data_IF_271938069178
#
_entry.id   IF_271938069178
#
_cell.length_a   1.000
_cell.length_b   1.000
_cell.length_c   1.000
_cell.angle_alpha   90.00
_cell.angle_beta   90.00
_cell.angle_gamma   90.00
#
_symmetry.space_group_name_H-M   'P 1'
#
loop_
_entity.id
_entity.type
_entity.pdbx_description
1 polymer ?
#
# COMPACT_ATOMS: atom_id res chain seq x y z
N UNK A 1 12.43 1.62 -29.99
CA UNK A 1 11.66 2.39 -29.83
C UNK A 1 11.43 3.84 -29.66
N UNK A 2 11.75 4.91 -30.08
CA UNK A 2 12.11 6.20 -29.90
C UNK A 2 10.90 6.92 -28.65
N UNK A 3 11.33 7.77 -27.73
CA UNK A 3 10.20 8.35 -26.82
C UNK A 3 9.05 9.70 -27.75
N UNK A 4 9.72 10.22 -28.23
CA UNK A 4 8.45 10.93 -29.24
C UNK A 4 7.60 10.26 -30.40
N UNK A 5 8.48 9.29 -30.82
CA UNK A 5 7.57 8.01 -31.30
C UNK A 5 6.09 7.38 -30.90
N UNK A 6 6.34 7.05 -29.29
CA UNK A 6 5.51 6.68 -28.49
C UNK A 6 4.45 8.19 -28.23
N UNK A 7 4.93 9.42 -27.75
CA UNK A 7 4.14 10.22 -27.70
C UNK A 7 3.19 10.74 -28.75
N UNK A 8 3.59 10.52 -29.83
CA UNK A 8 2.96 10.71 -31.61
C UNK A 8 1.87 9.95 -31.21
N UNK A 9 2.18 8.58 -31.56
CA UNK A 9 1.07 7.25 -31.28
C UNK A 9 0.30 7.52 -30.56
N UNK A 10 0.67 8.11 -28.91
CA UNK A 10 -0.29 7.71 -28.37
C UNK A 10 -1.34 9.03 -28.55
N UNK A 11 -1.05 10.63 -28.86
CA UNK A 11 -1.81 11.62 -29.44
C UNK A 11 -2.39 11.21 -30.14
N UNK A 12 -2.10 10.46 -31.68
CA UNK A 12 -3.15 10.34 -32.77
C UNK A 12 -4.25 9.40 -32.25
N UNK A 13 -4.19 8.26 -31.30
CA UNK A 13 -5.22 7.36 -30.86
C UNK A 13 -5.72 8.05 -29.98
N UNK A 14 -5.67 9.06 -29.25
CA UNK A 14 -6.90 10.05 -28.28
C UNK A 14 -7.34 10.51 -29.42
N UNK A 15 -6.86 11.37 -30.29
CA UNK A 15 -7.46 12.32 -31.41
C UNK A 15 -8.70 11.84 -32.00
N UNK A 16 -7.63 10.27 -32.88
CA UNK A 16 -8.73 9.28 -33.17
C UNK A 16 -10.42 9.07 -32.66
N UNK A 17 -9.75 8.61 -31.34
CA UNK A 17 -10.91 8.49 -30.66
C UNK A 17 -12.07 9.69 -30.11
N UNK A 18 -11.66 10.43 -29.98
CA UNK A 18 -12.54 11.82 -29.86
C UNK A 18 -13.51 12.44 -30.89
N UNK A 19 -12.58 12.32 -32.07
CA UNK A 19 -13.06 12.64 -33.61
C UNK A 19 -14.24 11.78 -33.77
N UNK A 20 -13.78 10.25 -33.80
CA UNK A 20 -14.86 9.42 -33.74
C UNK A 20 -15.85 9.08 -32.88
N UNK A 21 -16.09 10.07 -31.33
CA UNK A 21 -17.36 10.32 -30.76
C UNK A 21 -16.83 9.36 -29.79
N UNK A 22 -15.74 8.01 -29.15
CA UNK A 22 -15.62 6.89 -28.49
C UNK A 22 -15.26 7.68 -27.28
N UNK A 23 -15.17 6.60 -26.27
CA UNK A 23 -14.83 6.65 -24.95
C UNK A 23 -13.31 6.53 -25.31
N UNK A 24 -12.81 7.61 -24.56
CA UNK A 24 -11.19 7.56 -25.30
C UNK A 24 -10.15 6.09 -24.61
N UNK A 25 -9.58 5.77 -25.06
CA UNK A 25 -8.73 4.16 -25.28
C UNK A 25 -8.21 4.23 -23.67
N UNK A 26 -8.29 3.17 -23.03
CA UNK A 26 -7.56 2.98 -21.84
C UNK A 26 -6.27 2.81 -21.64
N UNK A 27 -4.92 2.83 -20.61
CA UNK A 27 -3.82 2.29 -20.76
C UNK A 27 -3.73 0.81 -20.89
N UNK A 28 -4.32 -0.17 -21.06
CA UNK A 28 -3.86 -1.58 -21.44
C UNK A 28 -4.24 -1.48 -23.08
N UNK A 29 -5.01 -0.47 -23.07
CA UNK A 29 -5.28 -0.53 -25.01
C UNK A 29 -4.75 0.45 -25.65
N UNK A 30 -4.00 1.54 -25.61
CA UNK A 30 -3.03 2.16 -25.93
C UNK A 30 -1.72 1.01 -25.98
N UNK A 31 -1.39 0.66 -24.68
CA UNK A 31 -0.37 -0.52 -24.83
C UNK A 31 -0.15 -1.50 -26.12
N UNK A 32 -1.58 -2.07 -26.29
CA UNK A 32 -1.81 -2.91 -27.26
C UNK A 32 -1.92 -2.44 -28.48
N UNK A 33 -2.35 -1.19 -29.09
CA UNK A 33 -2.56 -0.57 -29.74
C UNK A 33 -1.06 0.00 -30.55
N UNK A 34 0.20 0.78 -29.53
CA UNK A 34 1.52 0.99 -29.80
C UNK A 34 2.73 -0.05 -29.23
N UNK A 35 2.20 -0.70 -29.15
CA UNK A 35 2.90 -1.84 -28.97
C UNK A 35 3.93 -1.40 -27.97
N UNK A 36 4.07 -0.52 -27.04
CA UNK A 36 5.27 0.13 -26.20
C UNK A 36 4.73 -0.47 -24.71
N UNK A 37 5.80 -0.43 -23.95
CA UNK A 37 5.67 -0.43 -22.95
C UNK A 37 4.81 0.84 -21.67
N UNK A 38 3.61 -0.15 -20.93
CA UNK A 38 3.63 0.95 -20.12
C UNK A 38 4.09 1.74 -19.26
N UNK A 39 5.34 1.61 -18.97
CA UNK A 39 6.09 2.97 -18.58
C UNK A 39 5.96 3.95 -19.12
N UNK A 40 6.51 3.60 -20.97
CA UNK A 40 6.85 4.54 -21.53
C UNK A 40 4.98 5.39 -22.36
N UNK A 41 3.44 4.46 -22.17
CA UNK A 41 2.89 4.92 -22.37
C UNK A 41 2.13 5.82 -21.13
N UNK A 42 2.49 5.57 -20.28
CA UNK A 42 2.36 6.08 -19.16
C UNK A 42 3.04 8.28 -19.01
N UNK A 43 4.24 7.90 -19.25
CA UNK A 43 5.10 8.96 -19.50
C UNK A 43 4.85 9.84 -20.89
N UNK A 44 3.85 9.08 -21.86
CA UNK A 44 3.51 9.58 -23.13
C UNK A 44 2.24 10.38 -23.00
N UNK A 45 1.69 9.57 -21.99
CA UNK A 45 -0.06 10.39 -21.52
C UNK A 45 0.24 11.84 -20.45
N UNK A 46 1.60 11.60 -19.43
CA UNK A 46 1.62 12.47 -18.91
C UNK A 46 2.14 13.76 -19.74
N UNK A 47 2.88 13.49 -19.76
CA UNK A 47 3.43 14.93 -21.19
C UNK A 47 2.70 15.63 -22.08
N UNK A 48 1.39 14.47 -22.59
CA UNK A 48 0.48 15.29 -23.18
C UNK A 48 -0.85 16.07 -22.02
N UNK A 49 -1.06 15.98 -21.28
CA UNK A 49 -1.79 16.36 -20.27
C UNK A 49 -1.10 17.65 -19.44
N UNK A 50 0.69 17.59 -19.86
CA UNK A 50 1.58 18.61 -19.47
C UNK A 50 1.13 19.31 -20.47
N UNK A 51 1.13 19.53 -21.81
CA UNK A 51 0.97 20.32 -22.86
C UNK A 51 -0.33 21.03 -22.77
N UNK A 52 -1.59 20.25 -22.22
CA UNK A 52 -3.12 20.25 -22.34
C UNK A 52 -3.09 21.55 -21.60
N UNK A 53 -2.63 21.87 -20.24
CA UNK A 53 -2.76 22.51 -18.99
C UNK A 53 -2.43 24.31 -19.74
N UNK A 54 -3.64 25.07 -19.49
CA UNK A 54 -3.41 26.61 -19.91
C UNK A 54 -2.66 27.18 -19.03
N UNK A 55 -1.55 27.89 -19.68
CA UNK A 55 -1.04 29.14 -18.91
C UNK A 55 -1.53 30.04 -18.47
N UNK A 56 -2.16 30.01 -17.05
CA UNK A 56 -2.68 31.02 -16.46
C UNK A 56 -1.62 32.11 -16.12
N UNK A 57 -1.63 33.01 -16.80
CA UNK A 57 -1.02 34.47 -16.50
C UNK A 57 -1.53 35.05 -15.57
N UNK A 58 -0.49 35.23 -14.08
CA UNK A 58 -0.21 35.99 -13.32
C UNK A 58 -0.64 38.00 -13.36
N UNK A 59 -2.03 38.57 -12.93
CA UNK A 59 -2.35 39.99 -13.52
C UNK A 59 -3.52 39.95 -12.27
N UNK A 60 -2.64 40.72 -11.77
CA UNK A 60 -3.07 41.49 -9.73
C UNK A 60 -4.08 42.58 -10.50
N UNK A 61 -5.45 42.90 -10.25
CA UNK A 61 -5.24 44.34 -9.16
C UNK A 61 -7.17 44.16 -8.46
N UNK A 62 -7.14 44.59 -7.58
CA UNK A 62 -8.37 44.96 -6.79
C UNK A 62 -9.17 46.00 -6.90
N UNK A 63 -10.34 45.99 -6.54
CA UNK A 63 -10.66 47.08 -6.31
C UNK A 63 -12.08 46.89 -6.29
N UNK A 64 -13.29 47.31 -4.99
CA UNK A 64 -14.49 48.18 -4.80
C UNK A 64 -15.80 47.38 -5.83
N UNK A 65 -16.60 47.58 -5.39
CA UNK A 65 -17.75 47.72 -4.27
C UNK A 65 -19.53 47.54 -5.06
N UNK A 66 -20.51 47.72 -3.67
CA UNK A 66 -21.61 47.90 -3.71
C UNK A 66 -22.54 47.07 -4.03
N UNK A 67 -23.30 46.39 -3.26
CA UNK A 67 -24.98 46.10 -2.60
C UNK A 67 -26.14 46.06 -3.95
N UNK A 68 -26.76 45.03 -3.61
CA UNK A 68 -28.69 44.90 -3.62
C UNK A 68 -28.86 43.51 -3.38
N UNK A 69 -29.77 43.03 -2.73
CA UNK A 69 -30.55 41.85 -2.17
C UNK A 69 -31.41 41.64 -3.22
N UNK A 70 -32.59 40.06 -2.75
CA UNK A 70 -32.47 38.99 -3.27
C UNK A 70 -33.20 38.26 -3.77
N UNK A 71 -32.90 37.93 -5.36
CA UNK A 71 -33.34 36.79 -5.90
C UNK A 71 -33.07 35.12 -5.79
N UNK A 72 -33.98 34.70 -4.97
CA UNK A 72 -34.18 32.89 -4.77
C UNK A 72 -34.19 32.68 -6.27
N UNK A 73 -32.85 31.72 -6.63
CA UNK A 73 -33.18 30.98 -7.74
C UNK A 73 -32.11 29.98 -7.35
N UNK A 74 -32.78 28.57 -7.05
CA UNK A 74 -31.82 27.14 -6.79
C UNK A 74 -31.17 27.04 -7.78
N UNK A 75 -29.52 27.75 -7.00
CA UNK A 75 -28.49 26.83 -7.50
C UNK A 75 -28.33 25.51 -6.70
N UNK A 76 -28.41 24.39 -7.77
CA UNK A 76 -27.87 23.29 -7.31
C UNK A 76 -26.33 23.42 -7.24
N UNK A 77 -25.70 23.40 -6.47
CA UNK A 77 -24.55 23.77 -6.06
C UNK A 77 -23.50 22.53 -7.18
N UNK A 78 -23.00 22.92 -8.02
CA UNK A 78 -22.51 22.44 -9.35
C UNK A 78 -21.33 21.78 -8.43
N UNK A 79 -21.26 20.40 -8.43
CA UNK A 79 -20.30 19.90 -7.85
C UNK A 79 -18.89 20.33 -8.10
N UNK A 80 -18.38 20.98 -7.42
CA UNK A 80 -16.86 20.93 -7.70
C UNK A 80 -15.80 20.05 -7.80
N UNK A 81 -15.59 20.07 -8.87
CA UNK A 81 -14.16 18.95 -9.36
C UNK A 81 -13.90 18.43 -8.54
N UNK A 82 -14.03 17.34 -7.49
CA UNK A 82 -13.30 16.81 -6.71
C UNK A 82 -12.06 17.27 -6.95
N UNK A 83 -11.27 17.65 -6.02
CA UNK A 83 -10.04 18.50 -5.96
C UNK A 83 -8.89 17.32 -6.42
N UNK A 84 -8.22 17.21 -7.28
CA UNK A 84 -7.37 15.93 -7.51
C UNK A 84 -6.51 15.72 -6.55
N UNK A 85 -7.03 15.23 -5.06
CA UNK A 85 -5.76 15.29 -3.77
C UNK A 85 -4.91 14.14 -3.80
N UNK A 86 -4.02 14.86 -4.59
CA UNK A 86 -2.55 13.67 -5.24
C UNK A 86 -2.20 13.15 -3.95
N UNK A 87 -2.61 11.92 -3.47
CA UNK A 87 -2.29 11.14 -2.48
C UNK A 87 -0.53 11.86 -2.31
N UNK A 88 -0.22 11.48 -0.73
CA UNK A 88 1.08 12.23 -0.63
C UNK A 88 2.09 11.58 -1.19
N UNK A 89 3.05 11.48 -1.22
CA UNK A 89 4.20 10.91 -1.88
C UNK A 89 4.17 9.51 -0.76
N UNK A 90 4.33 8.30 -1.16
CA UNK A 90 4.47 7.05 0.11
C UNK A 90 5.93 6.72 0.53
N UNK A 91 7.21 7.57 0.51
CA UNK A 91 8.13 7.58 0.35
C UNK A 91 8.58 8.40 2.04
N UNK A 92 7.99 8.98 2.71
CA UNK A 92 8.42 9.48 4.09
C UNK A 92 7.73 8.63 5.50
N UNK A 93 6.79 7.42 4.48
CA UNK A 93 5.81 7.07 5.05
C UNK A 93 6.50 5.53 5.18
N UNK A 94 7.57 5.44 4.18
CA UNK A 94 8.39 4.20 4.26
C UNK A 94 9.58 4.12 5.10
N UNK A 95 9.95 5.55 5.52
CA UNK A 95 11.09 5.75 6.24
C UNK A 95 10.56 5.32 7.78
N UNK A 96 9.26 6.11 8.15
CA UNK A 96 9.14 5.96 9.22
C UNK A 96 8.58 4.37 9.82
N UNK A 97 8.18 4.02 8.90
CA UNK A 97 7.61 2.44 8.98
C UNK A 97 8.83 1.49 9.14
N UNK A 98 9.64 1.63 8.38
CA UNK A 98 11.18 1.11 8.21
C UNK A 98 11.94 1.25 9.73
N UNK A 99 12.20 2.55 10.06
CA UNK A 99 12.53 2.89 11.34
C UNK A 99 12.09 2.34 12.39
N UNK A 100 10.54 2.39 12.60
CA UNK A 100 10.09 1.47 13.36
C UNK A 100 9.91 -0.09 13.67
N UNK A 101 9.95 -0.33 12.57
CA UNK A 101 10.19 -2.38 11.81
C UNK A 101 11.26 -2.39 12.32
N UNK A 102 12.68 -1.74 12.02
CA UNK A 102 13.84 -1.93 12.75
C UNK A 102 13.74 -1.83 14.36
N UNK A 103 13.36 -0.72 14.84
CA UNK A 103 12.94 -0.74 16.18
C UNK A 103 12.29 -2.01 17.08
N UNK A 104 11.64 -1.86 16.29
CA UNK A 104 10.27 -3.30 16.89
C UNK A 104 11.31 -4.69 16.88
N UNK A 105 11.82 -4.99 15.70
CA UNK A 105 12.49 -6.06 15.49
C UNK A 105 13.52 -6.64 16.53
N UNK A 106 14.23 -5.37 16.76
CA UNK A 106 15.77 -5.64 17.82
C UNK A 106 14.61 -5.80 19.16
N UNK A 107 13.67 -5.45 19.94
CA UNK A 107 13.03 -5.68 21.23
C UNK A 107 12.44 -7.52 20.55
N UNK A 108 12.32 -8.02 19.57
CA UNK A 108 11.71 -9.29 18.99
C UNK A 108 12.77 -10.54 19.27
N UNK A 109 14.44 -10.13 18.41
CA UNK A 109 15.41 -10.62 18.62
C UNK A 109 15.38 -11.36 19.96
N UNK A 110 15.80 -9.98 20.76
CA UNK A 110 15.88 -10.28 22.45
C UNK A 110 14.94 -11.24 22.98
N UNK A 111 13.89 -11.18 22.59
CA UNK A 111 12.44 -11.89 23.39
C UNK A 111 12.55 -12.94 22.65
N UNK A 112 13.44 -13.39 21.35
CA UNK A 112 13.14 -14.73 21.19
C UNK A 112 14.55 -15.66 21.87
N UNK A 113 15.75 -14.79 21.60
CA UNK A 113 16.69 -15.44 22.48
C UNK A 113 16.54 -15.51 24.15
N UNK A 114 15.45 -14.75 24.73
CA UNK A 114 15.29 -15.48 26.04
C UNK A 114 13.98 -16.37 25.89
N UNK A 115 13.47 -16.84 24.72
CA UNK A 115 12.37 -17.66 24.40
C UNK A 115 13.32 -19.03 23.74
N UNK A 116 14.25 -18.73 23.52
CA UNK A 116 14.78 -20.29 23.78
C UNK A 116 15.14 -20.36 21.59
N UNK A 117 14.41 -19.33 21.17
CA UNK A 117 15.12 -18.99 19.39
C UNK A 117 16.42 -18.84 19.38
N UNK A 118 17.18 -18.78 18.89
CA UNK A 118 18.65 -18.81 18.25
C UNK A 118 18.99 -19.54 17.07
N UNK A 119 20.46 -19.62 17.38
CA UNK A 119 21.04 -20.03 16.01
C UNK A 119 20.74 -21.99 15.98
N UNK A 120 20.22 -22.41 15.05
CA UNK A 120 19.95 -23.18 14.77
C UNK A 120 20.61 -24.38 12.98
N UNK A 121 21.18 -25.23 13.35
CA UNK A 121 21.68 -25.72 12.31
C UNK A 121 20.30 -26.39 11.19
N UNK A 122 20.18 -26.14 10.39
CA UNK A 122 18.97 -26.01 9.63
C UNK A 122 19.31 -27.63 8.39
N UNK A 123 20.37 -27.45 8.53
CA UNK A 123 21.32 -28.45 7.47
C UNK A 123 22.40 -29.23 8.35
N UNK A 124 21.77 -30.20 9.33
CA UNK A 124 22.74 -30.79 10.24
C UNK A 124 23.38 -31.99 9.02
N UNK A 125 24.73 -32.18 9.17
CA UNK A 125 25.36 -33.45 8.07
C UNK A 125 25.45 -33.25 7.02
N UNK A 126 25.27 -31.93 6.35
CA UNK A 126 25.39 -31.75 4.72
C UNK A 126 26.59 -30.19 4.66
N UNK A 127 27.53 -30.36 4.45
CA UNK A 127 29.00 -29.60 4.11
C UNK A 127 29.64 -28.94 5.51
N UNK A 128 29.59 -27.90 6.04
CA UNK A 128 29.86 -26.83 7.13
C UNK A 128 28.75 -26.48 7.89
N UNK A 129 27.72 -27.77 7.45
CA UNK A 129 26.06 -26.62 7.72
C UNK A 129 25.70 -25.53 8.11
N UNK A 130 24.33 -24.98 7.74
CA UNK A 130 23.71 -24.02 7.84
C UNK A 130 23.27 -23.50 9.24
N UNK A 131 23.80 -22.37 9.55
CA UNK A 131 23.25 -21.93 10.62
C UNK A 131 22.47 -20.56 10.59
N UNK A 132 21.43 -20.84 11.40
CA UNK A 132 20.04 -19.91 10.70
C UNK A 132 19.55 -19.16 12.42
N UNK A 133 19.86 -17.73 12.43
CA UNK A 133 19.55 -17.47 13.91
C UNK A 133 18.00 -17.46 13.68
N UNK A 134 17.20 -18.11 14.37
CA UNK A 134 15.65 -18.47 14.78
C UNK A 134 15.33 -16.81 15.09
N UNK A 135 15.78 -16.60 15.96
CA UNK A 135 15.39 -15.02 16.64
C UNK A 135 15.07 -14.32 16.05
N UNK A 136 16.37 -13.99 14.83
CA UNK A 136 16.07 -12.99 13.81
C UNK A 136 15.22 -13.31 12.84
N UNK A 137 14.54 -14.53 12.28
CA UNK A 137 13.91 -14.29 11.59
C UNK A 137 12.43 -14.75 12.03
N UNK A 138 11.94 -14.41 13.26
CA UNK A 138 11.08 -14.77 13.96
C UNK A 138 10.21 -13.27 13.51
N UNK A 139 10.31 -12.74 13.87
CA UNK A 139 10.14 -11.05 13.69
C UNK A 139 9.84 -11.36 11.94
N UNK A 140 10.41 -10.90 11.34
CA UNK A 140 10.36 -10.82 9.76
C UNK A 140 8.90 -11.25 9.25
N UNK A 141 8.18 -12.31 9.73
CA UNK A 141 7.02 -13.45 9.44
C UNK A 141 5.96 -11.78 9.46
N UNK A 142 6.35 -11.41 11.05
CA UNK A 142 5.08 -10.44 11.39
C UNK A 142 5.13 -8.82 10.85
N UNK A 143 6.33 -8.42 10.79
CA UNK A 143 6.56 -7.72 10.55
C UNK A 143 5.81 -7.46 8.40
N UNK A 144 6.18 -8.27 7.91
CA UNK A 144 5.85 -8.85 6.71
C UNK A 144 4.41 -8.58 6.26
N UNK A 145 3.74 -9.38 7.52
CA UNK A 145 2.61 -9.36 7.15
C UNK A 145 1.73 -8.10 8.22
N UNK A 146 2.35 -7.25 9.19
CA UNK A 146 1.56 -5.80 9.61
C UNK A 146 1.60 -4.92 8.04
N UNK A 147 2.43 -5.02 7.22
CA UNK A 147 3.02 -4.03 5.94
C UNK A 147 1.68 -4.33 5.12
N UNK A 148 2.00 -6.08 4.58
CA UNK A 148 0.75 -6.29 4.15
C UNK A 148 -0.28 -5.80 4.67
N UNK A 149 -1.02 -6.15 5.63
CA UNK A 149 -2.28 -5.51 5.85
C UNK A 149 -2.08 -3.88 6.35
N UNK A 150 -1.33 -2.94 6.20
CA UNK A 150 -1.39 -1.58 5.67
C UNK A 150 -1.41 -1.36 4.76
N UNK A 151 -0.72 -2.32 4.05
CA UNK A 151 -1.03 -2.11 2.15
C UNK A 151 -2.36 -1.94 1.64
N UNK A 152 -2.96 -3.10 2.03
CA UNK A 152 -4.32 -3.18 1.95
C UNK A 152 -5.32 -2.95 2.11
N UNK A 153 -4.84 -2.24 3.50
CA UNK A 153 -5.52 -1.12 4.30
C UNK A 153 -5.23 0.37 3.79
N UNK A 154 -4.32 1.15 2.59
CA UNK A 154 -4.09 1.91 2.25
C UNK A 154 -4.64 1.70 0.75
N UNK A 155 -4.56 1.10 0.31
CA UNK A 155 -5.61 0.60 -1.17
C UNK A 155 -6.88 0.05 -1.06
N UNK A 156 -7.29 0.09 -0.43
CA UNK A 156 -8.99 -0.15 0.34
C UNK A 156 -9.55 0.42 -1.21
N UNK A 157 -9.44 1.57 -1.74
CA UNK A 157 -10.84 2.07 -2.17
C UNK A 157 -11.87 1.46 -2.95
N UNK A 158 -11.69 -0.06 -3.85
CA UNK A 158 -12.18 -1.00 -4.30
C UNK A 158 -12.36 -2.19 -3.83
N UNK A 159 -11.95 -2.27 -2.45
CA UNK A 159 -12.13 -3.35 -1.68
C UNK A 159 -14.13 -3.73 -1.12
N UNK A 160 -14.28 -4.91 -0.61
CA UNK A 160 -15.49 -4.53 0.26
C UNK A 160 -15.17 -4.54 1.85
N UNK A 161 -16.57 -4.09 2.34
CA UNK A 161 -16.09 -3.29 3.70
C UNK A 161 -15.47 -4.49 4.98
N UNK A 162 -15.87 -6.04 4.97
CA UNK A 162 -15.12 -7.24 5.19
C UNK A 162 -13.88 -7.08 5.14
N UNK A 163 -13.07 -6.98 3.64
CA UNK A 163 -12.01 -7.50 3.80
C UNK A 163 -11.04 -5.87 4.38
N UNK A 164 -11.93 -4.57 4.39
CA UNK A 164 -11.25 -3.58 4.92
C UNK A 164 -11.27 -3.64 6.90
N UNK A 165 -12.40 -3.89 7.22
CA UNK A 165 -12.41 -4.17 8.84
C UNK A 165 -11.26 -5.33 9.02
N UNK A 166 -11.58 -6.35 8.23
CA UNK A 166 -9.85 -7.27 8.82
C UNK A 166 -8.58 -6.94 8.63
N UNK A 167 -8.16 -6.21 7.42
CA UNK A 167 -7.06 -5.56 7.27
C UNK A 167 -6.66 -4.44 8.29
N UNK A 168 -7.75 -3.20 8.83
CA UNK A 168 -7.52 -2.93 9.55
C UNK A 168 -7.07 -3.04 11.21
N UNK A 169 -7.90 -4.36 11.45
CA UNK A 169 -7.83 -4.84 12.86
C UNK A 169 -6.79 -5.91 12.74
N UNK A 170 -6.68 -6.70 11.65
CA UNK A 170 -4.62 -7.17 12.01
C UNK A 170 -3.93 -6.28 11.48
N UNK A 171 -3.73 -5.15 11.01
CA UNK A 171 -2.60 -4.28 11.27
C UNK A 171 -2.44 -3.70 12.75
N UNK A 172 -3.77 -3.31 13.41
CA UNK A 172 -3.68 -2.59 14.85
C UNK A 172 -3.18 -4.48 15.71
N UNK A 173 -3.97 -5.12 15.86
CA UNK A 173 -3.34 -6.29 16.12
C UNK A 173 -1.78 -6.78 15.96
N UNK A 174 -0.82 -6.79 14.54
CA UNK A 174 0.42 -6.58 14.50
C UNK A 174 0.92 -5.52 15.10
N UNK A 175 0.49 -4.07 15.44
CA UNK A 175 1.57 -3.14 16.12
C UNK A 175 1.55 -3.85 17.16
N UNK A 176 0.10 -3.85 17.99
CA UNK A 176 0.20 -4.25 19.64
C UNK A 176 0.80 -5.02 19.84
N UNK A 177 0.98 -6.29 19.37
CA UNK A 177 1.57 -7.63 19.17
C UNK A 177 3.34 -7.28 18.65
N UNK A 178 3.12 -6.18 18.26
CA UNK A 178 4.74 -5.30 18.18
C UNK A 178 5.24 -5.04 19.00
N UNK A 179 4.98 -4.20 19.46
CA UNK A 179 4.72 -3.03 20.78
C UNK A 179 4.94 -4.02 22.42
N UNK A 180 4.18 -4.98 21.95
CA UNK A 180 4.01 -5.75 22.96
C UNK A 180 5.56 -6.56 23.66
N UNK A 181 6.21 -6.94 22.32
CA UNK A 181 7.27 -7.34 22.77
C UNK A 181 8.88 -6.78 22.96
N UNK A 182 8.13 -5.57 22.42
CA UNK A 182 9.35 -4.86 22.72
C UNK A 182 8.89 -4.29 24.29
N UNK A 183 7.54 -3.86 24.29
CA UNK A 183 7.90 -3.86 26.18
C UNK A 183 8.67 -4.61 26.73
N UNK A 184 7.62 -6.52 26.61
CA UNK A 184 8.56 -7.75 27.42
C UNK A 184 9.99 -7.28 27.11
N UNK A 185 10.53 -7.43 26.38
CA UNK A 185 11.86 -7.15 25.88
C UNK A 185 12.71 -6.52 26.92
N UNK A 186 12.25 -5.72 26.79
CA UNK A 186 12.85 -4.26 28.30
C UNK A 186 12.91 -4.73 29.35
N UNK A 187 11.31 -4.80 29.92
CA UNK A 187 10.40 -5.08 30.99
C UNK A 187 12.00 -6.22 31.58
N UNK A 188 11.44 -7.40 30.88
CA UNK A 188 12.49 -8.36 31.07
C UNK A 188 14.49 -8.62 31.32
N UNK A 189 14.67 -7.60 30.47
CA UNK A 189 16.24 -7.42 30.77
C UNK A 189 16.12 -6.48 31.86
N UNK A 190 15.70 -5.55 32.16
CA UNK A 190 15.47 -5.01 33.47
C UNK A 190 15.19 -5.03 34.55
N UNK A 191 14.89 -6.60 34.45
CA UNK A 191 14.41 -7.25 35.89
C UNK A 191 15.46 -8.50 35.65
N UNK A 192 16.50 -8.51 34.88
CA UNK A 192 17.44 -9.79 34.62
C UNK A 192 17.34 -10.91 34.89
N UNK A 193 15.75 -10.87 34.19
CA UNK A 193 15.35 -12.42 33.33
C UNK A 193 16.65 -12.80 32.36
N UNK A 194 17.20 -14.25 32.38
CA UNK A 194 18.09 -14.68 31.33
C UNK A 194 17.21 -15.74 30.69
N UNK A 195 16.15 -15.97 30.67
CA UNK A 195 15.20 -17.25 30.37
C UNK A 195 13.70 -16.59 30.44
N UNK A 196 13.03 -16.66 29.54
CA UNK A 196 11.49 -16.37 29.81
C UNK A 196 10.76 -17.26 30.33
N UNK A 197 9.43 -16.52 31.11
CA UNK A 197 8.95 -17.53 31.73
C UNK A 197 7.75 -18.62 30.51
N UNK A 198 7.34 -19.59 30.57
CA UNK A 198 7.19 -20.82 30.00
C UNK A 198 5.76 -19.82 29.19
N UNK A 199 5.02 -19.12 29.40
CA UNK A 199 3.93 -18.31 28.85
C UNK A 199 4.12 -17.71 28.51
N UNK A 200 5.03 -16.60 28.28
CA UNK A 200 5.73 -15.80 27.17
C UNK A 200 6.32 -16.51 25.87
N UNK A 201 6.92 -18.02 25.91
CA UNK A 201 7.53 -18.68 25.42
C UNK A 201 6.74 -19.87 24.53
N UNK A 202 5.58 -19.86 24.85
CA UNK A 202 4.64 -20.76 24.37
C UNK A 202 3.82 -19.49 23.42
N UNK A 203 3.91 -18.24 24.10
CA UNK A 203 2.70 -17.01 23.06
C UNK A 203 3.69 -17.20 21.82
N UNK A 204 5.16 -16.70 21.80
CA UNK A 204 5.97 -16.37 21.20
C UNK A 204 5.73 -17.20 20.03
N UNK A 205 6.09 -18.65 20.69
CA UNK A 205 5.89 -19.48 19.56
C UNK A 205 5.06 -20.05 18.97
N UNK A 206 3.80 -19.43 19.14
CA UNK A 206 2.45 -19.99 18.48
C UNK A 206 2.31 -19.01 17.43
N UNK A 207 3.17 -17.34 17.44
CA UNK A 207 3.20 -16.09 16.73
C UNK A 207 3.29 -16.58 15.16
N UNK A 208 3.98 -17.25 14.56
CA UNK A 208 4.66 -18.14 13.02
C UNK A 208 3.11 -18.28 12.27
N UNK A 209 3.02 -19.43 13.34
CA UNK A 209 1.36 -20.22 12.57
C UNK A 209 0.22 -19.35 12.70
N UNK A 210 -0.03 -18.35 13.45
CA UNK A 210 -1.22 -17.30 13.89
C UNK A 210 -0.97 -16.61 12.56
N UNK A 211 -0.29 -15.97 12.34
CA UNK A 211 0.39 -15.44 11.01
C UNK A 211 0.26 -15.77 9.62
N UNK A 212 0.83 -16.81 9.16
CA UNK A 212 0.13 -17.71 8.29
C UNK A 212 -1.01 -17.78 7.88
N UNK A 213 -1.92 -18.02 9.30
CA UNK A 213 -3.40 -18.34 8.81
C UNK A 213 -4.06 -17.06 8.26
N UNK A 214 -3.50 -16.14 9.58
CA UNK A 214 -4.07 -14.52 9.20
C UNK A 214 -3.92 -13.94 7.73
N UNK A 215 -2.36 -14.49 7.29
CA UNK A 215 -2.02 -13.80 5.80
C UNK A 215 -2.59 -14.43 4.73
N UNK A 216 -2.90 -16.01 5.01
CA UNK A 216 -4.06 -16.83 4.32
C UNK A 216 -5.35 -15.89 4.52
N UNK A 217 -5.98 -15.89 5.05
CA UNK A 217 -7.52 -15.23 5.40
C UNK A 217 -7.33 -13.97 4.53
N UNK A 218 -6.45 -12.86 4.74
CA UNK A 218 -6.17 -11.84 4.08
C UNK A 218 -6.03 -11.73 2.55
N UNK A 219 -5.30 -12.41 1.82
CA UNK A 219 -4.93 -12.52 0.92
C UNK A 219 -6.59 -13.46 0.07
N UNK A 220 -7.11 -14.36 1.10
CA UNK A 220 -8.49 -15.06 0.26
C UNK A 220 -8.96 -14.05 0.25
N UNK A 221 -9.76 -13.18 0.99
CA UNK A 221 -10.60 -11.84 1.07
C UNK A 221 -9.98 -11.04 -0.08
N UNK A 222 -8.79 -10.61 -0.50
CA UNK A 222 -8.16 -9.72 -1.31
C UNK A 222 -8.33 -10.32 -2.81
N UNK A 223 -8.41 -11.80 -3.10
CA UNK A 223 -8.43 -12.06 -4.20
C UNK A 223 -10.36 -12.27 -4.48
N UNK A 224 -10.91 -12.48 -3.24
CA UNK A 224 -12.84 -12.53 -3.73
C UNK A 224 -13.13 -11.45 -3.99
N UNK A 225 -12.59 -10.23 -3.55
CA UNK A 225 -13.05 -8.80 -3.71
C UNK A 225 -12.19 -8.57 -5.35
N UNK A 226 -11.28 -9.08 -6.00
CA UNK A 226 -10.82 -8.66 -7.02
C UNK A 226 -11.87 -9.69 -8.11
N UNK A 227 -12.05 -10.57 -8.03
CA UNK A 227 -12.66 -11.93 -8.56
C UNK A 227 -14.02 -10.89 -9.10
N UNK A 228 -14.77 -10.90 -7.53
CA UNK A 228 -15.92 -9.87 -8.06
C UNK A 228 -16.45 -8.48 -8.93
N UNK A 229 -15.16 -7.76 -8.74
CA UNK A 229 -15.31 -6.79 -9.39
C UNK A 229 -15.06 -6.91 -11.01
N UNK A 230 -13.94 -7.85 -11.47
CA UNK A 230 -14.19 -8.12 -13.23
C UNK A 230 -15.49 -8.81 -13.36
N UNK A 231 -16.27 -9.56 -12.77
CA UNK A 231 -17.49 -10.48 -13.12
C UNK A 231 -18.70 -8.94 -13.54
N UNK A 232 -18.38 -7.97 -12.45
CA UNK A 232 -19.52 -6.50 -12.46
C UNK A 232 -18.91 -6.03 -13.47
N UNK A 233 -17.85 -5.87 -13.98
CA UNK A 233 -17.65 -5.14 -15.46
C UNK A 233 -17.88 -6.16 -16.84
N UNK A 234 -18.21 -7.01 -16.52
CA UNK A 234 -18.47 -8.10 -18.51
C UNK A 234 -20.12 -7.62 -18.54
N UNK A 235 -20.65 -7.66 -17.56
CA UNK A 235 -22.70 -7.67 -17.76
C UNK A 235 -23.40 -6.90 -17.94
N UNK A 236 -22.16 -5.65 -18.47
CA UNK A 236 -22.89 -4.37 -19.20
C UNK A 236 -22.27 -4.32 -20.41
N UNK A 237 -22.76 -4.91 -21.99
CA UNK A 237 -22.46 -4.77 -23.31
C UNK A 237 -23.63 -5.10 -24.16
#
# INVERSE_FOLDING_TARGET
>A
MSTNQVLEQVRTALTEADDAGRPRPGRPTLTKLTGATDHQVRKALAELAAAEAPAFQAGNSLASDASTEPIEAAIEPAAEPARDRRLPRPWPLAIIGLAAAVAVWGGWVRLGELTGFGPVNVLPGIGGGFVLDTAVVLPVSVEAYAAYALHVLLASAGMSERTRVFAKRSFFTSLAVGGGAQVASHVMGAAGVTAAPWWVTTLVACVPVLVVGLATGLATLVRQDATAGDEGGDGRS
#
